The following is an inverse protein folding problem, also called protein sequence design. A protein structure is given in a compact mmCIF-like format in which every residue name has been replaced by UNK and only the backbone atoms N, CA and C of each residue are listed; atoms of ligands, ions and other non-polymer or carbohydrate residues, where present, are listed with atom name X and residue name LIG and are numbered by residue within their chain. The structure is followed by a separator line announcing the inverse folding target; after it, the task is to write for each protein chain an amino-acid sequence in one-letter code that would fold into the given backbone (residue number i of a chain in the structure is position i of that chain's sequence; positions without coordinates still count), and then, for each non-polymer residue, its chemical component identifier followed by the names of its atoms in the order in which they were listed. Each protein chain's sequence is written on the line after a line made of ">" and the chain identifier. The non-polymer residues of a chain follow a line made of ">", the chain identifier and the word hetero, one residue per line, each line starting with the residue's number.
data_IF_356104309196
#
_entry.id   IF_356104309196
#
_cell.length_a   1.000
_cell.length_b   1.000
_cell.length_c   1.000
_cell.angle_alpha   90.00
_cell.angle_beta   90.00
_cell.angle_gamma   90.00
#
_symmetry.space_group_name_H-M   'P 1'
#
loop_
_entity.id
_entity.type
_entity.pdbx_description
1 polymer ?
#
# COMPACT_ATOMS: atom_id res chain seq x y z
N UNK A 1 33.06 -23.10 -2.82
CA UNK A 1 32.14 -23.23 -2.32
C UNK A 1 32.26 -22.14 -1.40
N UNK A 2 31.83 -21.02 -1.24
CA UNK A 2 32.19 -19.61 -0.42
C UNK A 2 30.65 -19.59 0.54
N UNK A 3 30.78 -20.12 1.98
CA UNK A 3 29.82 -20.25 2.60
C UNK A 3 30.14 -19.25 4.33
N UNK A 4 29.98 -17.75 3.03
CA UNK A 4 29.89 -16.24 3.49
C UNK A 4 29.00 -15.26 3.59
N UNK A 5 27.42 -16.10 3.12
CA UNK A 5 26.39 -15.39 3.35
C UNK A 5 26.32 -15.15 4.62
N UNK A 6 26.76 -13.59 5.04
CA UNK A 6 27.02 -13.26 6.52
C UNK A 6 25.60 -12.94 6.97
N UNK A 7 25.42 -12.48 8.12
CA UNK A 7 24.31 -12.47 8.93
C UNK A 7 24.14 -11.49 9.27
N UNK A 8 24.98 -10.25 8.51
CA UNK A 8 24.78 -9.09 8.64
C UNK A 8 24.31 -8.33 7.39
N UNK A 9 24.47 -9.39 6.49
CA UNK A 9 23.30 -8.98 4.79
C UNK A 9 21.84 -9.36 5.16
N UNK A 10 21.89 -9.98 5.86
CA UNK A 10 20.30 -10.31 6.23
C UNK A 10 19.93 -9.10 7.01
N UNK A 11 20.66 -8.65 7.86
CA UNK A 11 19.53 -7.17 9.14
C UNK A 11 19.60 -6.16 7.86
N UNK A 12 20.71 -5.96 7.58
CA UNK A 12 20.39 -4.83 6.43
C UNK A 12 19.46 -4.83 5.30
N UNK A 13 19.57 -5.97 4.72
CA UNK A 13 18.53 -6.17 3.29
C UNK A 13 16.91 -6.36 4.13
N UNK A 14 16.83 -6.78 5.44
CA UNK A 14 15.69 -6.55 6.50
C UNK A 14 15.16 -5.04 6.63
N UNK A 15 16.11 -4.34 7.04
CA UNK A 15 15.90 -2.61 7.07
C UNK A 15 15.45 -2.38 5.52
N UNK A 16 16.04 -2.29 4.45
CA UNK A 16 15.48 -1.50 3.39
C UNK A 16 14.29 -2.19 3.15
N UNK A 17 13.80 -3.21 3.44
CA UNK A 17 12.19 -3.77 3.06
C UNK A 17 11.63 -3.20 4.25
N UNK A 18 11.89 -3.21 5.61
CA UNK A 18 10.88 -2.66 6.77
C UNK A 18 10.96 -1.18 6.27
N UNK A 19 11.68 -0.02 5.84
CA UNK A 19 12.06 1.24 5.51
C UNK A 19 10.92 1.49 4.49
N UNK A 20 10.93 0.55 3.54
CA UNK A 20 9.84 1.07 2.12
C UNK A 20 8.23 0.10 2.86
N UNK A 21 8.14 -0.42 3.59
CA UNK A 21 6.90 -0.98 4.23
C UNK A 21 6.13 0.65 4.82
N UNK A 22 7.38 1.14 6.35
CA UNK A 22 7.10 2.33 6.50
C UNK A 22 6.77 3.81 5.59
N UNK A 23 7.34 3.66 4.38
CA UNK A 23 6.82 4.48 3.36
C UNK A 23 5.31 4.42 2.67
N UNK A 24 5.14 3.15 2.63
CA UNK A 24 3.38 2.50 2.22
C UNK A 24 2.93 3.68 3.35
N UNK A 25 3.22 2.90 4.55
CA UNK A 25 2.45 3.13 6.30
C UNK A 25 1.96 4.64 6.11
N UNK A 26 3.48 5.73 6.00
CA UNK A 26 3.10 7.09 5.70
C UNK A 26 2.64 7.54 4.97
N UNK A 27 2.83 7.05 3.51
CA UNK A 27 2.41 7.52 2.59
C UNK A 27 0.91 7.22 2.19
N UNK A 28 -0.24 6.30 2.95
CA UNK A 28 -1.49 6.68 3.49
C UNK A 28 -2.08 7.89 3.48
N UNK A 29 -1.04 8.46 4.25
CA UNK A 29 -1.54 9.69 4.84
C UNK A 29 -1.29 10.98 3.62
N UNK A 30 -0.16 10.75 2.87
CA UNK A 30 1.26 11.50 2.16
C UNK A 30 0.88 10.90 0.92
N UNK A 31 0.19 10.94 -0.13
CA UNK A 31 0.29 10.31 -0.99
C UNK A 31 1.39 10.39 -2.39
N UNK A 32 2.63 11.51 -2.04
CA UNK A 32 3.30 11.58 -2.83
C UNK A 32 4.53 10.40 -2.20
N UNK A 33 4.97 9.98 -0.44
CA UNK A 33 5.57 9.11 -0.64
C UNK A 33 4.77 7.59 -0.96
N UNK A 34 3.76 7.30 -1.31
CA UNK A 34 3.18 6.19 -1.92
C UNK A 34 3.40 6.15 -3.34
N UNK A 35 3.56 6.98 -3.70
CA UNK A 35 4.34 6.86 -4.83
C UNK A 35 5.89 6.34 -5.39
N UNK A 36 6.47 7.05 -4.46
CA UNK A 36 7.83 6.66 -4.60
C UNK A 36 8.03 5.59 -3.83
N UNK A 37 7.63 4.60 -2.75
CA UNK A 37 7.26 3.64 -2.43
C UNK A 37 6.72 2.60 -3.45
N UNK A 38 5.82 2.92 -4.10
CA UNK A 38 5.22 2.00 -5.40
C UNK A 38 6.42 1.87 -6.66
N UNK A 39 7.39 2.78 -6.73
CA UNK A 39 8.48 3.14 -7.82
C UNK A 39 9.93 1.94 -7.35
N UNK A 40 9.93 2.27 -6.26
CA UNK A 40 11.20 1.74 -5.34
C UNK A 40 10.47 -0.09 -5.36
N UNK A 41 9.20 -0.38 -5.18
CA UNK A 41 8.52 -1.89 -5.49
C UNK A 41 8.93 -2.32 -6.71
N UNK A 42 8.40 -1.63 -7.47
CA UNK A 42 8.68 -1.94 -8.69
C UNK A 42 9.96 -2.19 -9.56
N UNK A 43 10.91 -1.23 -9.11
CA UNK A 43 12.08 -1.85 -9.65
C UNK A 43 12.89 -2.64 -8.97
N UNK A 44 12.76 -2.79 -7.48
CA UNK A 44 12.99 -4.04 -6.48
C UNK A 44 12.32 -5.65 -6.57
N UNK A 45 11.61 -5.13 -7.32
CA UNK A 45 10.66 -6.71 -7.77
C UNK A 45 10.84 -7.55 -8.80
N UNK A 46 11.49 -7.00 -9.79
CA UNK A 46 12.47 -7.43 -10.79
C UNK A 46 14.09 -8.41 -10.67
N UNK A 47 14.23 -7.88 -9.27
CA UNK A 47 15.74 -8.53 -9.21
C UNK A 47 15.90 -9.80 -8.82
N UNK A 48 16.78 -10.71 -8.65
CA UNK A 48 17.07 -12.59 -8.27
C UNK A 48 15.96 -12.78 -7.14
N UNK A 49 15.70 -13.98 -7.22
CA UNK A 49 14.85 -14.50 -6.29
C UNK A 49 15.04 -14.97 -4.91
N UNK A 50 14.41 -14.45 -4.12
CA UNK A 50 14.61 -14.63 -2.55
C UNK A 50 13.75 -13.48 -1.99
N UNK A 51 14.88 -13.37 -0.68
CA UNK A 51 13.94 -12.72 0.27
C UNK A 51 13.25 -11.17 0.00
N UNK A 52 14.31 -10.36 -0.50
CA UNK A 52 13.61 -9.39 -0.80
C UNK A 52 12.84 -9.47 -1.86
N UNK A 53 12.76 -9.95 -3.06
CA UNK A 53 12.15 -10.11 -4.32
C UNK A 53 10.86 -10.07 -3.48
N UNK A 54 10.29 -11.64 -2.86
CA UNK A 54 9.18 -11.40 -2.32
C UNK A 54 8.22 -10.58 -1.78
N UNK A 55 9.30 -10.10 -0.95
CA UNK A 55 8.36 -8.51 0.07
C UNK A 55 8.48 -7.18 -1.34
N UNK A 56 9.37 -6.88 -1.84
CA UNK A 56 9.09 -6.08 -3.23
C UNK A 56 8.01 -6.35 -3.88
N UNK A 57 7.62 -7.59 -4.62
CA UNK A 57 6.68 -8.04 -5.18
C UNK A 57 4.94 -7.93 -4.63
N UNK A 58 5.28 -7.95 -3.15
CA UNK A 58 3.97 -7.82 -2.22
C UNK A 58 3.87 -6.50 -2.09
N UNK A 59 5.02 -5.24 -1.96
CA UNK A 59 5.04 -3.73 -1.60
C UNK A 59 4.33 -3.24 -2.98
N UNK A 60 4.68 -3.70 -4.28
CA UNK A 60 4.87 -3.34 -5.05
C UNK A 60 2.56 -3.64 -5.65
N UNK A 61 2.31 -4.81 -4.81
CA UNK A 61 1.21 -5.49 -5.73
C UNK A 61 -0.12 -4.23 -4.53
N UNK A 62 0.25 -3.84 -3.14
CA UNK A 62 -0.13 -3.14 -2.22
C UNK A 62 -0.30 -1.73 -2.88
N UNK A 63 0.80 -1.44 -3.29
CA UNK A 63 0.77 0.01 -3.60
C UNK A 63 0.28 0.35 -4.83
N UNK A 64 -0.07 -0.60 -5.67
CA UNK A 64 -0.49 -0.43 -7.24
C UNK A 64 -2.20 -0.40 -6.74
N UNK A 65 -2.73 -1.40 -6.17
CA UNK A 65 -4.15 -1.46 -5.10
C UNK A 65 -4.48 -0.34 -5.14
N UNK A 66 -3.75 0.51 -4.05
CA UNK A 66 -4.24 2.05 -2.67
C UNK A 66 -3.88 3.07 -4.12
N UNK A 67 -3.02 2.65 -5.03
CA UNK A 67 -2.64 3.45 -5.79
C UNK A 67 -4.59 4.06 -7.10
N UNK A 68 -4.78 2.57 -7.50
CA UNK A 68 -6.09 2.51 -8.10
C UNK A 68 -7.10 2.54 -7.34
N UNK A 69 -7.12 2.50 -6.69
CA UNK A 69 -8.38 2.65 -5.16
C UNK A 69 -8.45 4.26 -5.28
N UNK A 70 -7.33 5.27 -4.74
CA UNK A 70 -6.88 6.31 -4.99
C UNK A 70 -7.56 7.35 -6.08
N UNK A 71 -6.80 6.50 -7.08
CA UNK A 71 -7.35 6.93 -8.39
C UNK A 71 -9.14 7.33 -8.29
N UNK A 72 -9.30 5.92 -8.53
CA UNK A 72 -10.66 5.99 -8.28
C UNK A 72 -11.64 7.23 -7.47
N UNK A 73 -11.11 6.87 -6.15
CA UNK A 73 -12.00 7.98 -5.42
C UNK A 73 -11.24 9.11 -5.97
N UNK A 74 -10.50 9.86 -6.14
CA UNK A 74 -10.32 11.32 -6.80
C UNK A 74 -11.11 11.78 -8.14
N UNK A 75 -11.09 10.65 -8.93
CA UNK A 75 -12.04 10.77 -10.05
C UNK A 75 -13.84 10.75 -9.60
N UNK A 76 -14.08 9.94 -8.64
CA UNK A 76 -15.39 10.16 -7.94
C UNK A 76 -15.81 11.80 -7.45
N UNK A 77 -14.77 12.01 -6.54
CA UNK A 77 -14.58 13.39 -6.00
C UNK A 77 -14.76 14.85 -6.36
N UNK A 78 -13.71 14.58 -8.18
CA UNK A 78 -13.68 15.41 -8.96
C UNK A 78 -15.44 15.87 -9.60
N UNK A 79 -16.07 14.21 -9.98
CA UNK A 79 -17.31 14.26 -10.25
C UNK A 79 -18.38 14.98 -9.82
N UNK A 80 -18.23 14.46 -7.62
CA UNK A 80 -19.34 15.09 -7.36
C UNK A 80 -18.93 16.62 -7.13
N UNK A 81 -17.92 17.28 -6.94
CA UNK A 81 -17.86 18.71 -7.13
C UNK A 81 -17.87 19.30 -8.15
N UNK A 82 -17.50 18.67 -9.29
CA UNK A 82 -18.04 19.77 -10.41
C UNK A 82 -19.44 19.43 -11.18
N UNK A 83 -20.18 18.75 -10.47
CA UNK A 83 -21.70 18.64 -10.87
C UNK A 83 -22.51 19.58 -9.80
N UNK A 84 -21.54 20.07 -8.85
CA UNK A 84 -22.49 20.82 -7.02
C UNK A 84 -22.72 22.33 -7.19
N UNK A 85 -24.12 21.95 -7.54
CA UNK A 85 -24.82 23.77 -7.40
C UNK A 85 -26.01 23.55 -6.36
N UNK A 86 -25.66 23.15 -5.17
CA UNK A 86 -27.03 22.85 -4.58
C UNK A 86 -27.77 24.00 -4.53
N UNK A 87 -29.17 23.75 -4.59
CA UNK A 87 -29.95 24.94 -4.78
C UNK A 87 -31.04 24.91 -3.56
N UNK A 88 -31.01 23.82 -2.88
CA UNK A 88 -31.67 23.38 -1.75
C UNK A 88 -31.19 22.97 -0.62
N UNK A 89 -31.39 23.16 0.63
CA UNK A 89 -30.90 22.39 1.67
C UNK A 89 -31.12 20.49 1.80
N UNK A 90 -31.95 20.07 0.83
CA UNK A 90 -32.28 18.77 1.26
C UNK A 90 -30.89 18.21 0.19
N UNK A 91 -31.09 18.67 -1.04
CA UNK A 91 -30.09 18.89 -2.13
C UNK A 91 -28.63 18.38 -0.83
N UNK A 92 -28.21 19.64 -0.19
CA UNK A 92 -26.85 19.92 0.42
C UNK A 92 -26.81 18.50 0.77
N UNK A 93 -27.57 17.81 2.05
CA UNK A 93 -27.86 17.01 3.01
C UNK A 93 -27.43 15.84 2.31
N UNK A 94 -28.68 15.52 1.22
CA UNK A 94 -28.03 14.32 0.20
C UNK A 94 -26.56 14.03 -0.42
N UNK A 95 -26.03 15.12 -1.22
CA UNK A 95 -24.40 15.43 -0.74
C UNK A 95 -23.85 14.74 -0.28
N UNK A 96 -24.01 15.87 1.28
CA UNK A 96 -23.00 15.17 2.71
C UNK A 96 -23.08 13.62 2.85
N UNK A 97 -24.42 13.23 2.81
CA UNK A 97 -24.52 11.62 2.33
C UNK A 97 -23.53 10.83 1.23
N UNK A 98 -23.79 11.33 0.46
CA UNK A 98 -22.56 10.70 -1.04
C UNK A 98 -21.37 10.80 -0.67
N UNK A 99 -20.66 12.10 -0.03
CA UNK A 99 -19.73 12.34 0.45
C UNK A 99 -19.16 11.54 1.29
N UNK A 100 -19.73 11.35 2.13
CA UNK A 100 -19.27 10.84 3.40
C UNK A 100 -19.43 9.23 3.28
N UNK A 101 -19.85 8.75 2.26
CA UNK A 101 -20.12 7.44 2.16
C UNK A 101 -19.11 7.18 1.22
N UNK A 102 -18.35 7.77 0.35
CA UNK A 102 -17.01 7.61 -0.26
C UNK A 102 -16.03 7.71 0.54
N UNK A 103 -16.06 8.70 1.28
CA UNK A 103 -15.00 9.14 2.74
C UNK A 103 -15.10 7.61 3.07
N UNK A 104 -15.89 7.51 3.41
CA UNK A 104 -15.83 5.74 4.18
C UNK A 104 -15.25 4.64 3.36
N UNK A 105 -15.32 4.57 2.17
CA UNK A 105 -14.84 3.53 1.10
C UNK A 105 -13.42 3.70 0.89
N UNK A 106 -12.69 4.96 0.73
CA UNK A 106 -11.47 5.28 0.81
C UNK A 106 -10.89 4.87 2.42
N UNK A 107 -11.70 5.12 3.33
CA UNK A 107 -11.19 4.83 5.00
C UNK A 107 -10.86 2.90 4.84
N UNK A 108 -11.56 2.37 4.02
CA UNK A 108 -11.69 1.02 3.73
C UNK A 108 -10.06 0.59 2.85
N UNK A 109 -10.09 1.28 2.20
CA UNK A 109 -8.82 1.07 1.46
C UNK A 109 -7.47 1.38 2.27
N UNK A 110 -7.61 2.55 3.15
CA UNK A 110 -6.37 2.92 3.60
C UNK A 110 -6.16 1.89 4.62
N UNK A 111 -7.23 1.57 5.89
CA UNK A 111 -7.10 -0.04 6.52
C UNK A 111 -6.86 -1.20 6.03
N UNK A 112 -6.85 -1.09 4.89
CA UNK A 112 -6.37 -2.47 4.05
C UNK A 112 -5.38 -2.10 3.81
N UNK A 113 -4.73 -1.14 2.98
CA UNK A 113 -3.33 -0.96 2.98
C UNK A 113 -2.22 -0.87 4.23
N UNK A 114 -2.72 -0.43 5.45
CA UNK A 114 -1.97 -0.39 6.61
C UNK A 114 -1.63 -2.00 7.23
N UNK A 115 -2.81 -2.46 7.21
CA UNK A 115 -3.20 -4.18 7.55
C UNK A 115 -2.07 -4.81 6.89
N UNK A 116 -1.63 -4.80 5.50
CA UNK A 116 -0.52 -5.59 4.64
C UNK A 116 0.77 -4.60 4.87
N UNK A 117 0.84 -3.39 5.36
CA UNK A 117 2.27 -3.01 5.40
C UNK A 117 2.48 -3.41 6.88
N UNK A 118 2.01 -3.29 7.63
CA UNK A 118 1.91 -4.00 8.93
C UNK A 118 2.51 -5.14 9.33
N UNK A 119 1.92 -5.92 8.31
CA UNK A 119 2.13 -7.34 8.65
C UNK A 119 3.40 -7.84 7.78
N UNK A 120 3.69 -7.28 6.43
CA UNK A 120 4.95 -6.99 6.04
C UNK A 120 6.24 -6.38 6.72
N UNK A 121 6.05 -5.70 7.30
CA UNK A 121 7.35 -5.45 8.52
C UNK A 121 7.24 -6.70 9.56
N UNK A 122 6.31 -6.47 9.59
CA UNK A 122 6.46 -8.15 11.12
C UNK A 122 7.26 -9.37 10.45
N UNK A 123 6.34 -9.73 8.82
CA UNK A 123 7.57 -10.47 8.66
C UNK A 123 8.78 -10.53 7.85
N UNK A 124 9.23 -8.98 7.65
CA UNK A 124 10.45 -8.78 7.44
C UNK A 124 11.77 -8.79 8.59
N UNK A 125 11.06 -8.30 10.05
CA UNK A 125 11.37 -8.40 10.56
C UNK A 125 11.66 -10.22 11.60
N UNK A 126 11.03 -10.79 11.23
CA UNK A 126 10.96 -12.22 11.35
C UNK A 126 11.84 -13.28 10.30
N UNK A 127 12.72 -12.28 9.36
CA UNK A 127 13.51 -12.95 7.93
C UNK A 127 12.96 -13.58 7.41
N UNK A 128 11.18 -13.90 7.35
CA UNK A 128 10.78 -14.86 6.73
C UNK A 128 10.16 -14.50 5.22
N UNK A 129 9.96 -15.44 4.56
CA UNK A 129 9.96 -14.73 2.81
C UNK A 129 8.49 -15.10 3.04
N UNK A 130 7.64 -14.18 1.80
CA UNK A 130 6.69 -14.10 1.78
C UNK A 130 5.98 -14.93 0.49
N UNK A 131 5.58 -15.98 0.76
CA UNK A 131 5.20 -17.14 -0.02
C UNK A 131 4.00 -16.86 -0.93
N UNK A 132 3.04 -16.71 -0.78
CA UNK A 132 2.14 -15.96 -1.45
C UNK A 132 2.01 -14.56 -1.61
N UNK A 133 3.15 -13.85 -2.87
CA UNK A 133 2.94 -12.41 -2.80
C UNK A 133 2.21 -12.10 -3.97
N UNK A 134 1.53 -12.97 -4.51
CA UNK A 134 0.30 -12.88 -5.40
C UNK A 134 -1.17 -12.69 -4.77
N UNK A 135 -1.27 -12.98 -3.43
CA UNK A 135 -2.74 -13.14 -2.91
C UNK A 135 -2.63 -11.87 -2.36
N UNK A 136 -4.34 -11.66 -2.74
CA UNK A 136 -4.98 -10.28 -2.21
C UNK A 136 -4.98 -10.09 -0.60
N UNK A 137 -5.03 -11.55 0.00
CA UNK A 137 -5.17 -11.93 1.00
C UNK A 137 -3.22 -12.64 1.72
N UNK A 138 -2.82 -11.90 2.74
CA UNK A 138 -2.19 -12.48 3.14
C UNK A 138 -2.26 -13.82 4.36
N UNK A 139 -1.80 -14.77 4.31
CA UNK A 139 -2.01 -16.01 4.98
C UNK A 139 -1.28 -16.54 6.36
N UNK A 140 -1.48 -16.28 7.51
CA UNK A 140 -0.26 -16.73 8.56
C UNK A 140 -0.34 -18.39 8.14
N UNK A 141 0.80 -18.77 8.50
CA UNK A 141 1.38 -20.24 8.42
C UNK A 141 0.96 -20.75 9.61
#
# INVERSE_FOLDING_TARGET
>A
MSTSDTPIRAEANSSVVARNYAFILVGGVFFPLLIVAHFIARKRSRQPVGFEQSHYQFQYRTTSVTLIILLALCVIWILLVSRMSPTTPLEAAQYQMKFSFVSQIGWLGFVWTAIRAIRGIYLSGANRTIQNSKTLWVWPR
#
